data_IF_933254015382
#
_entry.id   IF_933254015382
#
_cell.length_a   1.000
_cell.length_b   1.000
_cell.length_c   1.000
_cell.angle_alpha   90.00
_cell.angle_beta   90.00
_cell.angle_gamma   90.00
#
_symmetry.space_group_name_H-M   'P 1'
#
loop_
_entity.id
_entity.type
_entity.pdbx_description
1 polymer ?
#
# COMPACT_ATOMS: atom_id res chain seq x y z
N UNK A 1 28.17 6.96 27.21
CA UNK A 1 27.33 8.20 26.37
C UNK A 1 28.21 8.37 25.02
N UNK A 2 27.88 8.10 24.05
CA UNK A 2 28.75 8.62 22.53
C UNK A 2 27.72 10.32 22.76
N UNK A 3 28.56 11.58 23.26
CA UNK A 3 27.60 12.99 22.85
C UNK A 3 27.59 13.02 20.98
N UNK A 4 26.30 12.78 20.29
CA UNK A 4 25.55 13.27 19.17
C UNK A 4 25.22 14.82 18.82
N UNK A 5 26.07 15.41 18.39
CA UNK A 5 25.62 17.17 18.19
C UNK A 5 24.59 17.10 17.66
N UNK A 6 23.65 17.74 18.08
CA UNK A 6 22.93 18.29 17.14
C UNK A 6 22.40 19.86 17.74
N UNK A 7 21.41 20.53 16.79
CA UNK A 7 21.24 21.67 16.74
C UNK A 7 19.34 21.67 16.33
N UNK A 8 18.57 22.73 16.56
CA UNK A 8 17.35 22.55 15.99
C UNK A 8 16.67 24.43 16.30
N UNK A 9 16.20 24.60 15.28
CA UNK A 9 15.48 25.76 15.54
C UNK A 9 14.03 25.41 15.08
N UNK A 10 12.92 26.20 14.92
CA UNK A 10 11.86 25.97 14.49
C UNK A 10 11.09 25.84 13.54
N UNK A 11 12.00 25.41 12.21
CA UNK A 11 11.73 25.06 10.65
C UNK A 11 12.64 23.75 11.24
N UNK A 12 13.65 23.27 11.44
CA UNK A 12 14.94 22.47 11.44
C UNK A 12 15.87 21.89 12.27
N UNK A 13 15.68 20.69 12.52
CA UNK A 13 16.84 20.17 13.72
C UNK A 13 17.83 19.99 12.59
N UNK A 14 19.51 19.66 13.05
CA UNK A 14 20.45 19.28 12.34
C UNK A 14 21.22 18.43 13.02
N UNK A 15 21.55 17.07 13.18
CA UNK A 15 22.31 16.10 13.85
C UNK A 15 23.66 16.03 12.68
N UNK A 16 25.02 15.96 13.59
CA UNK A 16 25.91 15.68 12.94
C UNK A 16 26.38 13.85 13.36
N UNK A 17 26.32 13.02 12.51
CA UNK A 17 26.61 11.81 12.38
C UNK A 17 27.96 11.12 11.87
N UNK A 18 28.73 10.33 12.09
CA UNK A 18 30.17 10.17 11.63
C UNK A 18 30.91 11.19 10.75
N UNK A 19 30.88 12.60 11.75
CA UNK A 19 31.34 13.67 10.90
C UNK A 19 30.50 14.66 9.87
N UNK A 20 29.75 14.45 9.51
CA UNK A 20 28.38 14.70 8.49
C UNK A 20 27.13 15.58 8.99
N UNK A 21 26.66 16.50 8.86
CA UNK A 21 25.66 17.01 9.00
C UNK A 21 24.45 16.75 8.48
N UNK A 22 23.25 15.69 9.13
CA UNK A 22 22.16 16.04 8.49
C UNK A 22 20.65 16.77 8.89
N UNK A 23 20.16 17.37 7.93
CA UNK A 23 18.68 17.99 8.43
C UNK A 23 17.84 17.53 7.98
N UNK A 24 16.62 17.87 8.98
CA UNK A 24 15.48 17.37 8.46
C UNK A 24 14.51 18.39 9.42
N UNK A 25 13.48 18.72 7.94
CA UNK A 25 12.24 19.69 8.44
C UNK A 25 11.11 19.07 9.74
N UNK A 26 11.12 20.11 10.87
CA UNK A 26 10.36 20.00 12.09
C UNK A 26 8.79 19.37 11.72
N UNK A 27 8.38 19.58 10.34
CA UNK A 27 7.36 19.18 9.72
C UNK A 27 7.29 17.53 9.43
N UNK A 28 8.49 17.02 9.26
CA UNK A 28 8.56 15.75 8.97
C UNK A 28 8.20 14.44 9.89
N UNK A 29 7.28 13.56 8.83
CA UNK A 29 6.82 12.50 9.90
C UNK A 29 7.75 11.93 11.10
N UNK A 30 8.98 12.19 10.73
CA UNK A 30 9.72 11.25 11.53
C UNK A 30 10.64 12.08 12.25
N UNK A 31 10.04 13.17 12.25
CA UNK A 31 10.73 14.17 13.42
C UNK A 31 10.68 14.06 14.66
N UNK A 32 9.59 13.36 15.23
CA UNK A 32 10.18 12.81 16.75
C UNK A 32 10.72 11.78 16.83
N UNK A 33 10.71 10.95 16.08
CA UNK A 33 11.68 9.68 16.15
C UNK A 33 13.22 10.02 16.01
N UNK A 34 13.23 10.69 15.09
CA UNK A 34 14.87 11.27 15.19
C UNK A 34 15.63 12.20 16.76
N UNK A 35 13.82 13.10 17.62
CA UNK A 35 14.75 12.99 18.90
C UNK A 35 14.34 12.38 19.64
N UNK A 36 13.89 10.95 19.68
CA UNK A 36 13.88 9.99 20.41
C UNK A 36 15.27 9.23 20.86
N UNK A 37 15.99 8.92 18.97
CA UNK A 37 17.13 8.06 19.04
C UNK A 37 17.92 9.29 19.70
N UNK A 38 17.87 10.60 19.45
CA UNK A 38 18.92 11.06 19.94
C UNK A 38 19.24 11.32 21.47
N UNK A 39 18.07 11.26 22.17
CA UNK A 39 17.95 11.06 23.36
C UNK A 39 18.46 10.24 23.93
N UNK A 40 18.70 8.53 23.23
CA UNK A 40 18.73 7.31 23.46
C UNK A 40 20.45 6.94 23.14
N UNK A 41 20.63 8.30 22.15
CA UNK A 41 22.63 8.05 21.58
C UNK A 41 22.17 7.38 20.92
N UNK A 42 21.12 6.49 19.88
CA UNK A 42 21.12 5.88 18.83
C UNK A 42 21.74 6.18 17.73
N UNK A 43 23.04 6.02 17.70
CA UNK A 43 23.86 6.95 16.35
C UNK A 43 23.06 6.17 15.06
N UNK A 44 22.99 4.33 14.63
CA UNK A 44 22.07 3.67 14.26
C UNK A 44 20.98 3.89 13.70
N UNK A 45 19.91 4.03 14.66
CA UNK A 45 18.81 4.49 14.48
C UNK A 45 18.34 6.42 13.83
N UNK A 46 19.40 7.03 14.58
CA UNK A 46 19.63 8.35 13.55
C UNK A 46 19.84 8.19 12.24
N UNK A 47 20.83 7.56 12.00
CA UNK A 47 21.66 7.41 10.39
C UNK A 47 20.48 6.25 9.52
N UNK A 48 19.27 5.46 10.28
CA UNK A 48 18.46 4.92 9.46
C UNK A 48 17.20 5.99 9.57
N UNK A 49 17.09 6.99 10.33
CA UNK A 49 16.52 8.39 10.03
C UNK A 49 16.74 9.01 8.93
N UNK A 50 17.79 9.53 8.84
CA UNK A 50 18.50 10.75 7.69
C UNK A 50 18.64 10.23 6.90
N UNK A 51 19.72 8.74 6.52
CA UNK A 51 20.05 7.83 5.64
C UNK A 51 18.94 6.89 5.36
N UNK A 52 18.37 7.17 4.24
CA UNK A 52 17.06 5.89 4.34
C UNK A 52 17.63 5.46 3.05
N UNK A 53 18.87 5.00 2.35
CA UNK A 53 19.74 4.25 1.32
C UNK A 53 20.15 3.20 2.83
N UNK A 54 20.50 3.40 3.80
CA UNK A 54 21.16 2.62 4.70
C UNK A 54 20.30 2.14 5.54
N UNK A 55 18.78 2.78 5.57
CA UNK A 55 17.43 1.91 6.18
C UNK A 55 16.90 0.65 5.58
N UNK A 56 17.02 1.29 3.51
CA UNK A 56 16.84 0.45 3.33
C UNK A 56 17.32 -1.32 3.07
N UNK A 57 18.72 -1.12 3.49
CA UNK A 57 20.22 -2.26 3.28
C UNK A 57 19.71 -2.96 4.65
N UNK A 58 19.88 -2.54 5.33
CA UNK A 58 19.64 -3.03 7.00
C UNK A 58 18.33 -3.21 7.18
N UNK A 59 17.15 -2.90 6.34
CA UNK A 59 15.78 -3.71 6.45
C UNK A 59 15.82 -5.01 6.13
N UNK A 60 16.56 -4.88 4.90
CA UNK A 60 16.06 -6.00 4.05
C UNK A 60 17.42 -7.05 4.25
N UNK A 61 18.67 -7.09 5.11
CA UNK A 61 19.84 -7.82 5.49
C UNK A 61 20.37 -8.22 3.97
N UNK A 62 20.35 -7.74 2.83
CA UNK A 62 21.47 -7.90 2.02
C UNK A 62 20.94 -8.30 0.68
N UNK A 63 19.48 -8.54 1.08
CA UNK A 63 18.36 -9.10 0.28
C UNK A 63 18.30 -7.51 -1.12
N UNK A 64 17.91 -6.63 -0.38
CA UNK A 64 17.51 -5.72 -1.43
C UNK A 64 19.39 -4.77 -1.47
N UNK A 65 19.69 -4.25 -2.51
CA UNK A 65 20.36 -2.84 -2.74
C UNK A 65 20.44 -2.23 -3.38
N UNK A 66 21.03 -0.72 -2.80
CA UNK A 66 21.07 0.51 -3.57
C UNK A 66 21.98 1.07 -4.37
N UNK A 67 22.24 0.90 -5.78
CA UNK A 67 23.43 1.24 -6.21
C UNK A 67 23.10 1.82 -7.60
N UNK A 68 24.10 2.86 -7.49
CA UNK A 68 24.25 4.00 -8.85
C UNK A 68 22.05 4.54 -9.11
N UNK A 69 21.92 4.61 -8.19
CA UNK A 69 20.46 4.90 -7.29
C UNK A 69 19.18 4.32 -8.22
N UNK A 70 19.75 2.79 -8.43
CA UNK A 70 19.05 1.55 -8.54
C UNK A 70 19.07 0.72 -7.43
N UNK A 71 17.26 0.07 -7.69
CA UNK A 71 17.27 -1.12 -6.84
C UNK A 71 17.28 -2.45 -7.06
N UNK A 72 17.63 -3.01 -6.48
CA UNK A 72 18.31 -4.44 -6.68
C UNK A 72 17.70 -5.46 -5.39
N UNK A 73 16.97 -6.62 -5.94
CA UNK A 73 16.98 -7.65 -5.18
C UNK A 73 17.52 -9.00 -5.53
N UNK A 74 18.58 -9.62 -4.63
CA UNK A 74 18.92 -10.75 -5.16
C UNK A 74 19.86 -10.82 -6.63
N UNK A 75 20.32 -9.19 -6.80
CA UNK A 75 21.22 -9.05 -7.78
C UNK A 75 20.43 -9.14 -9.24
N UNK A 76 18.95 -8.88 -8.98
CA UNK A 76 18.75 -8.72 -10.45
C UNK A 76 18.08 -6.54 -10.03
N UNK A 77 18.05 -6.23 -11.15
CA UNK A 77 17.69 -5.00 -11.26
C UNK A 77 16.38 -5.22 -10.87
N UNK A 78 15.90 -4.24 -10.20
CA UNK A 78 13.54 -4.07 -10.14
C UNK A 78 14.06 -2.69 -10.91
N UNK A 79 12.33 -2.34 -11.66
CA UNK A 79 12.02 -1.60 -12.63
C UNK A 79 10.70 -1.07 -12.20
N UNK A 80 10.06 0.10 -12.39
CA UNK A 80 8.46 0.45 -12.42
C UNK A 80 7.89 1.08 -11.38
N UNK A 81 6.58 1.49 -11.24
CA UNK A 81 6.29 2.21 -10.32
C UNK A 81 6.37 1.85 -8.92
N UNK A 82 6.05 0.84 -8.26
CA UNK A 82 6.87 0.18 -6.90
C UNK A 82 8.01 0.75 -6.47
N UNK A 83 9.06 0.99 -7.64
CA UNK A 83 10.17 1.30 -7.32
C UNK A 83 10.44 2.26 -6.74
N UNK A 84 9.97 3.55 -7.80
CA UNK A 84 9.85 4.79 -8.26
C UNK A 84 8.65 5.05 -6.90
N UNK A 85 7.93 4.60 -6.44
CA UNK A 85 7.11 4.89 -5.50
C UNK A 85 8.17 4.36 -3.89
N UNK A 86 9.19 3.66 -3.77
CA UNK A 86 9.77 3.89 -2.82
C UNK A 86 11.21 4.81 -2.74
N UNK A 87 11.64 5.59 -3.94
CA UNK A 87 12.24 6.18 -4.01
C UNK A 87 11.76 7.66 -3.54
N UNK A 88 10.63 7.87 -4.02
CA UNK A 88 9.91 9.34 -3.71
C UNK A 88 9.34 9.22 -2.23
N UNK A 89 8.84 8.29 -1.85
CA UNK A 89 9.07 8.02 -0.30
C UNK A 89 10.09 8.53 0.50
N UNK A 90 11.37 7.82 0.39
CA UNK A 90 12.26 8.37 0.87
C UNK A 90 12.88 9.66 0.42
N UNK A 91 12.38 10.35 -0.55
CA UNK A 91 12.73 11.80 -0.81
C UNK A 91 11.70 12.72 -0.04
N UNK A 92 10.58 12.17 0.16
CA UNK A 92 9.69 12.92 0.99
C UNK A 92 9.58 12.54 3.05
N UNK A 93 10.89 11.77 3.12
CA UNK A 93 10.79 10.78 4.25
C UNK A 93 9.57 9.92 5.05
N UNK A 94 8.95 9.52 4.20
CA UNK A 94 7.68 8.39 4.26
C UNK A 94 8.09 7.03 4.59
N UNK A 95 7.34 6.53 5.35
CA UNK A 95 7.54 5.16 5.54
C UNK A 95 7.39 4.44 4.21
N UNK A 96 8.64 3.64 4.06
CA UNK A 96 8.69 2.70 2.88
C UNK A 96 8.73 1.32 2.88
N UNK A 97 8.83 0.85 4.19
CA UNK A 97 8.82 -0.42 4.50
C UNK A 97 7.61 -1.54 4.63
N UNK A 98 7.01 -0.81 4.21
CA UNK A 98 5.47 -1.59 3.68
C UNK A 98 5.73 -1.52 1.90
N UNK A 99 6.36 -1.08 1.24
CA UNK A 99 6.92 -1.45 -0.58
C UNK A 99 7.75 -2.33 -0.39
N UNK A 100 8.87 -2.31 0.76
CA UNK A 100 10.11 -3.46 0.66
C UNK A 100 9.33 -4.72 0.74
N UNK A 101 8.31 -4.62 2.07
CA UNK A 101 7.66 -5.79 2.14
C UNK A 101 6.87 -6.62 0.91
N UNK A 102 6.25 -5.78 0.59
CA UNK A 102 5.35 -5.82 -0.89
C UNK A 102 6.39 -6.70 -2.13
N UNK A 103 7.58 -6.04 -1.78
CA UNK A 103 8.43 -6.36 -3.18
C UNK A 103 9.05 -7.69 -2.80
N UNK A 104 9.12 -8.43 -1.30
CA UNK A 104 9.73 -9.55 -1.11
C UNK A 104 8.46 -10.67 -1.14
N UNK A 105 7.28 -10.19 -1.27
CA UNK A 105 6.12 -11.10 -1.20
C UNK A 105 6.35 -11.29 -2.56
N UNK A 106 6.26 -10.31 -3.84
CA UNK A 106 6.15 -10.71 -5.17
C UNK A 106 6.94 -11.45 -5.44
N UNK A 107 8.86 -11.39 -4.87
CA UNK A 107 9.84 -12.08 -5.61
C UNK A 107 9.31 -13.99 -5.18
N UNK A 108 8.83 -13.82 -3.87
CA UNK A 108 8.34 -15.29 -3.55
C UNK A 108 7.13 -15.71 -4.63
N UNK A 109 6.58 -14.84 -5.63
CA UNK A 109 5.53 -15.62 -6.12
C UNK A 109 6.15 -16.23 -7.37
N UNK A 110 5.91 -17.87 -7.12
CA UNK A 110 6.44 -19.07 -8.41
C UNK A 110 5.88 -18.75 -9.61
N UNK A 111 5.44 -17.70 -10.21
CA UNK A 111 5.43 -17.56 -11.60
C UNK A 111 5.77 -15.83 -12.14
N UNK A 112 7.05 -15.67 -12.58
CA UNK A 112 7.40 -14.80 -13.02
C UNK A 112 6.71 -13.78 -14.07
N UNK A 113 5.81 -14.56 -14.86
CA UNK A 113 5.16 -13.83 -15.92
C UNK A 113 3.84 -13.17 -14.57
N UNK A 114 3.70 -13.76 -13.57
CA UNK A 114 2.20 -12.79 -12.71
C UNK A 114 3.33 -11.97 -12.24
N UNK A 115 4.01 -11.79 -11.58
CA UNK A 115 5.13 -11.17 -11.33
C UNK A 115 5.30 -10.07 -11.84
N UNK A 116 5.81 -10.09 -13.41
CA UNK A 116 5.00 -8.82 -14.19
C UNK A 116 4.26 -8.24 -14.59
N UNK A 117 3.20 -9.07 -14.96
CA UNK A 117 1.97 -8.61 -15.18
C UNK A 117 1.83 -7.71 -13.53
N UNK A 118 1.54 -8.27 -12.48
CA UNK A 118 1.48 -7.17 -11.23
C UNK A 118 1.50 -5.64 -10.62
N UNK A 119 3.16 -5.62 -11.91
CA UNK A 119 4.10 -4.47 -11.48
C UNK A 119 3.46 -3.72 -12.33
N UNK A 120 2.97 -4.40 -13.88
CA UNK A 120 2.28 -2.97 -14.58
C UNK A 120 0.56 -3.00 -14.24
N UNK A 121 -0.25 -3.73 -13.21
CA UNK A 121 -1.77 -3.86 -13.13
C UNK A 121 -1.47 -2.34 -11.99
N UNK A 122 -0.45 -2.81 -11.09
CA UNK A 122 -0.04 -1.44 -10.22
C UNK A 122 0.31 0.14 -10.48
N UNK A 123 1.13 0.20 -11.21
CA UNK A 123 1.78 0.98 -11.97
C UNK A 123 0.00 1.75 -12.57
N UNK A 124 -0.66 1.02 -13.06
CA UNK A 124 -1.94 2.05 -13.51
C UNK A 124 -2.89 2.21 -12.69
N UNK A 125 -2.90 1.49 -11.49
CA UNK A 125 -4.17 1.71 -10.36
C UNK A 125 -4.04 2.20 -9.01
N UNK A 126 -2.44 2.81 -9.10
CA UNK A 126 -2.19 3.06 -7.81
C UNK A 126 -2.61 2.41 -6.37
N UNK A 127 -2.68 1.11 -6.43
CA UNK A 127 -2.92 0.46 -5.54
C UNK A 127 -2.34 0.81 -3.95
N UNK A 128 -3.19 0.81 -2.99
CA UNK A 128 -2.67 1.05 -1.71
C UNK A 128 -1.96 -0.31 -1.17
N UNK A 129 -0.59 0.11 -0.32
CA UNK A 129 0.05 -0.96 0.39
C UNK A 129 -0.10 -0.93 1.35
N UNK A 130 -0.05 -2.21 2.11
CA UNK A 130 -0.57 -2.39 3.49
C UNK A 130 0.49 -2.05 4.38
N UNK A 131 0.69 -2.11 5.40
CA UNK A 131 1.86 -2.49 6.26
C UNK A 131 2.74 -3.74 6.26
N UNK A 132 1.71 -4.97 6.01
CA UNK A 132 2.47 -6.32 6.10
C UNK A 132 2.57 -6.69 4.35
N UNK A 133 3.08 -5.23 3.51
CA UNK A 133 3.41 -5.64 2.17
C UNK A 133 2.33 -6.42 1.36
N UNK A 134 1.27 -6.42 1.90
CA UNK A 134 0.16 -6.49 0.21
C UNK A 134 -0.97 -5.61 -0.03
N UNK A 135 -1.35 -5.60 -0.71
CA UNK A 135 -2.17 -4.44 -1.17
C UNK A 135 -3.59 -4.70 -1.34
N UNK A 136 -4.23 -3.71 -1.43
CA UNK A 136 -5.81 -3.50 -1.47
C UNK A 136 -6.38 -3.15 -2.65
N UNK A 137 -7.35 -4.01 -3.19
CA UNK A 137 -7.53 -4.06 -4.66
C UNK A 137 -9.85 -4.14 -4.08
N UNK A 138 -10.56 -3.67 -5.22
CA UNK A 138 -11.69 -3.97 -4.98
C UNK A 138 -12.44 -5.11 -5.79
N UNK A 139 -13.50 -5.11 -5.24
CA UNK A 139 -14.66 -6.41 -5.46
C UNK A 139 -15.79 -6.08 -5.10
N UNK A 140 -16.48 -5.82 -6.27
CA UNK A 140 -18.08 -6.04 -6.38
C UNK A 140 -18.78 -7.24 -6.59
N UNK A 141 -19.56 -7.34 -5.12
CA UNK A 141 -20.74 -8.42 -4.65
C UNK A 141 -21.80 -8.21 -5.07
N UNK A 142 -22.82 -9.81 -5.09
CA UNK A 142 -23.92 -9.25 -4.59
C UNK A 142 -24.09 -9.17 -3.52
N UNK A 143 -26.38 -8.45 -3.55
CA UNK A 143 -26.64 -7.86 -2.04
C UNK A 143 -26.60 -8.89 -1.19
N UNK A 144 -27.14 -10.43 -1.35
CA UNK A 144 -26.29 -11.30 -0.19
C UNK A 144 -24.67 -11.24 0.24
N UNK A 145 -24.25 -10.82 -0.59
CA UNK A 145 -22.60 -10.76 -0.08
C UNK A 145 -21.69 -12.30 -1.67
N UNK A 146 -22.26 -13.02 -1.88
CA UNK A 146 -22.34 -13.81 -2.64
C UNK A 146 -21.44 -13.60 -4.04
N UNK A 147 -20.16 -14.11 -4.88
CA UNK A 147 -19.71 -13.82 -5.76
C UNK A 147 -20.69 -13.60 -6.71
N UNK A 148 -20.71 -12.83 -8.03
CA UNK A 148 -21.68 -13.30 -9.24
C UNK A 148 -21.41 -14.44 -10.09
N UNK A 149 -21.00 -15.35 -9.90
CA UNK A 149 -20.38 -15.99 -11.01
C UNK A 149 -21.62 -17.53 -10.45
N UNK A 150 -20.34 -17.97 -9.42
CA UNK A 150 -21.47 -19.43 -8.56
C UNK A 150 -22.06 -19.30 -7.49
N UNK A 151 -22.14 -18.03 -6.71
CA UNK A 151 -23.11 -17.57 -6.16
C UNK A 151 -23.05 -18.37 -4.73
N UNK A 152 -21.54 -19.25 -4.87
CA UNK A 152 -21.02 -19.72 -3.42
C UNK A 152 -20.10 -19.12 -2.41
N UNK A 153 -19.29 -18.51 -2.94
CA UNK A 153 -18.23 -17.80 -2.28
C UNK A 153 -18.95 -16.43 -1.19
N UNK A 154 -19.03 -16.62 -0.03
CA UNK A 154 -19.25 -16.01 1.22
C UNK A 154 -18.15 -14.36 0.90
N UNK A 155 -18.60 -12.97 0.89
CA UNK A 155 -17.64 -12.35 0.82
C UNK A 155 -18.10 -10.96 1.81
N UNK A 156 -19.04 -11.57 2.62
CA UNK A 156 -18.64 -10.67 4.09
C UNK A 156 -17.57 -10.35 4.38
N UNK A 157 -17.42 -9.52 5.36
CA UNK A 157 -16.13 -8.68 6.26
C UNK A 157 -15.62 -9.73 7.31
N UNK A 158 -13.95 -10.33 7.02
CA UNK A 158 -13.42 -10.99 8.03
C UNK A 158 -13.80 -12.28 6.60
N UNK A 159 -14.37 -12.56 5.90
CA UNK A 159 -14.20 -13.85 5.32
C UNK A 159 -12.57 -13.87 4.39
N UNK A 160 -12.47 -14.69 5.02
CA UNK A 160 -11.28 -15.40 3.91
C UNK A 160 -11.31 -16.36 2.83
N UNK A 161 -11.05 -16.24 1.23
CA UNK A 161 -11.97 -16.73 0.21
C UNK A 161 -10.18 -17.54 -0.31
N UNK A 162 -10.77 -19.26 -0.37
CA UNK A 162 -8.99 -19.40 -0.84
C UNK A 162 -9.30 -21.03 -1.74
N UNK A 163 -8.34 -21.27 -2.65
CA UNK A 163 -8.76 -21.88 -3.85
C UNK A 163 -7.12 -22.46 -4.27
N UNK A 164 -7.30 -23.85 -4.62
CA UNK A 164 -5.55 -24.48 -5.14
C UNK A 164 -5.00 -23.18 -6.16
N UNK A 165 -4.19 -22.57 -5.74
CA UNK A 165 -3.23 -22.14 -6.87
C UNK A 165 -3.69 -22.26 -8.40
N UNK A 166 -3.15 -23.52 -8.55
CA UNK A 166 -3.13 -24.90 -9.73
C UNK A 166 -4.65 -24.88 -10.32
N UNK A 167 -5.93 -24.43 -9.63
CA UNK A 167 -6.91 -24.97 -10.12
C UNK A 167 -7.28 -22.98 -10.64
N UNK A 168 -6.13 -21.87 -10.66
CA UNK A 168 -6.57 -20.99 -10.84
C UNK A 168 -6.15 -19.99 -12.52
N UNK A 169 -7.24 -19.97 -13.34
CA UNK A 169 -6.75 -20.11 -14.58
C UNK A 169 -5.34 -18.72 -14.90
N UNK A 170 -4.59 -19.60 -14.87
CA UNK A 170 -3.46 -18.33 -15.34
C UNK A 170 -2.96 -17.83 -17.00
N UNK A 171 -3.75 -18.26 -17.99
CA UNK A 171 -3.73 -17.04 -19.36
C UNK A 171 -4.27 -16.23 -19.24
N UNK A 172 -3.37 -15.31 -19.50
CA UNK A 172 -4.03 -13.55 -19.26
C UNK A 172 -4.82 -13.32 -20.99
N UNK A 173 -4.65 -14.35 -21.46
CA UNK A 173 -5.24 -13.56 -22.77
C UNK A 173 -7.07 -14.51 -22.73
N UNK A 174 -7.49 -14.71 -21.34
CA UNK A 174 -8.78 -15.36 -21.59
C UNK A 174 -9.40 -14.59 -20.19
N UNK A 175 -10.39 -13.73 -20.86
CA UNK A 175 -10.90 -12.80 -19.64
C UNK A 175 -11.66 -13.00 -18.52
N UNK A 176 -12.46 -14.17 -19.10
CA UNK A 176 -13.37 -14.93 -18.09
C UNK A 176 -12.87 -16.17 -17.81
N UNK A 177 -12.19 -17.08 -16.31
CA UNK A 177 -12.09 -18.14 -15.91
C UNK A 177 -12.34 -18.43 -14.95
N UNK A 178 -11.50 -18.96 -14.07
CA UNK A 178 -11.72 -19.82 -12.79
C UNK A 178 -10.69 -18.94 -12.12
N UNK A 179 -10.68 -18.48 -10.81
CA UNK A 179 -10.09 -17.77 -9.98
C UNK A 179 -11.16 -16.68 -9.35
N UNK A 180 -10.59 -16.24 -8.06
CA UNK A 180 -11.06 -15.01 -7.60
C UNK A 180 -10.63 -13.59 -8.31
N UNK A 181 -11.82 -13.05 -8.69
CA UNK A 181 -11.17 -11.87 -9.55
C UNK A 181 -11.78 -10.26 -8.55
N UNK A 182 -10.29 -9.69 -8.16
CA UNK A 182 -10.70 -8.14 -7.54
C UNK A 182 -9.86 -7.24 -8.68
N UNK A 183 -10.01 -6.05 -8.59
CA UNK A 183 -9.13 -5.09 -9.75
C UNK A 183 -9.60 -3.37 -8.90
N UNK A 184 -9.54 -2.94 -9.98
CA UNK A 184 -9.52 -1.83 -10.03
C UNK A 184 -10.62 -1.03 -9.24
N UNK A 185 -11.16 -0.03 -8.48
CA UNK A 185 -12.55 0.61 -7.81
C UNK A 185 -13.31 0.57 -9.57
N UNK A 186 -13.11 0.84 -10.76
CA UNK A 186 -13.43 1.83 -11.51
C UNK A 186 -13.92 0.04 -12.56
N UNK A 187 -13.28 -0.86 -12.32
CA UNK A 187 -14.09 -2.64 -12.83
C UNK A 187 -14.87 -2.38 -11.55
N UNK A 188 -14.43 -2.76 -10.40
CA UNK A 188 -15.09 -3.17 -9.84
C UNK A 188 -16.88 -2.68 -9.08
N UNK A 189 -16.76 -1.29 -9.51
CA UNK A 189 -18.09 -0.42 -8.84
C UNK A 189 -19.05 -0.64 -10.36
N UNK A 190 -18.82 -1.74 -11.38
CA UNK A 190 -19.81 -1.95 -12.42
C UNK A 190 -20.68 -3.15 -11.68
N UNK A 191 -19.60 -4.24 -10.84
CA UNK A 191 -20.34 -5.04 -10.42
C UNK A 191 -21.36 -5.08 -9.34
N UNK A 192 -21.25 -3.95 -8.51
CA UNK A 192 -22.06 -3.60 -7.09
C UNK A 192 -23.03 -2.64 -7.57
N UNK A 193 -23.33 -2.52 -8.90
CA UNK A 193 -24.43 -1.63 -9.37
C UNK A 193 -25.60 -2.22 -9.23
N UNK A 194 -26.78 -1.99 -8.78
CA UNK A 194 -28.53 -2.53 -8.66
C UNK A 194 -28.21 -3.30 -7.37
N UNK A 195 -28.14 -2.67 -6.25
CA UNK A 195 -28.01 -3.72 -4.93
C UNK A 195 -26.62 -3.98 -4.66
N UNK A 196 -26.10 -4.36 -5.01
CA UNK A 196 -24.61 -5.33 -5.01
C UNK A 196 -24.22 -4.13 -3.82
N UNK A 197 -22.77 -4.69 -3.01
CA UNK A 197 -21.76 -4.49 -2.55
C UNK A 197 -20.27 -4.25 -3.26
N UNK A 198 -19.40 -2.85 -2.54
CA UNK A 198 -18.28 -3.01 -3.61
C UNK A 198 -17.41 -3.04 -1.94
N UNK A 199 -16.52 -4.16 -2.02
CA UNK A 199 -16.38 -4.25 -0.86
C UNK A 199 -14.49 -4.32 -1.56
N UNK A 200 -13.67 -4.20 -0.19
CA UNK A 200 -11.86 -3.85 -0.33
C UNK A 200 -11.32 -5.34 0.37
N UNK A 201 -10.78 -5.47 -0.87
CA UNK A 201 -9.98 -7.00 -0.54
C UNK A 201 -8.40 -6.88 -0.37
N UNK A 202 -7.36 -7.67 0.84
CA UNK A 202 -6.45 -7.68 0.86
C UNK A 202 -6.04 -8.67 0.25
N UNK A 203 -4.84 -8.65 -0.55
CA UNK A 203 -4.16 -9.47 -1.81
C UNK A 203 -2.74 -9.76 -1.35
N UNK A 204 -2.54 -11.35 -1.21
CA UNK A 204 -0.93 -10.90 -0.87
C UNK A 204 -0.26 -11.24 -2.36
N UNK A 205 0.85 -10.85 -2.92
CA UNK A 205 1.49 -10.52 -4.20
C UNK A 205 1.65 -12.08 -4.28
N UNK A 206 1.76 -13.03 -3.48
CA UNK A 206 2.11 -14.33 -3.39
C UNK A 206 1.45 -15.01 -4.47
N UNK A 207 -0.19 -14.56 -3.87
CA UNK A 207 -1.68 -15.10 -4.42
C UNK A 207 -2.12 -15.04 -5.76
N UNK A 208 -1.52 -13.88 -6.23
CA UNK A 208 -1.53 -13.72 -7.65
C UNK A 208 -1.14 -14.42 -8.42
N UNK A 209 -2.31 -15.00 -9.71
CA UNK A 209 -1.43 -15.62 -10.43
C UNK A 209 -2.06 -15.36 -11.84
N UNK A 210 -2.91 -14.26 -12.57
CA UNK A 210 -2.59 -13.51 -13.87
C UNK A 210 -3.32 -12.11 -13.75
N UNK A 211 -2.90 -11.13 -14.19
CA UNK A 211 -3.49 -10.10 -14.88
C UNK A 211 -4.31 -10.00 -16.33
N UNK A 212 -5.42 -10.12 -16.71
CA UNK A 212 -6.24 -10.51 -17.50
C UNK A 212 -6.43 -9.17 -18.81
N UNK A 213 -5.78 -9.42 -20.36
CA UNK A 213 -5.50 -8.21 -20.98
C UNK A 213 -6.85 -7.73 -21.19
N UNK A 214 -7.93 -8.20 -20.71
CA UNK A 214 -8.65 -7.33 -21.21
C UNK A 214 -9.56 -6.48 -19.70
N UNK A 215 -10.26 -5.65 -20.40
CA UNK A 215 -10.89 -4.41 -19.72
C UNK A 215 -9.97 -3.50 -18.79
N UNK A 216 -8.75 -3.43 -19.79
CA UNK A 216 -7.98 -2.31 -19.93
C UNK A 216 -7.02 -3.00 -18.70
N UNK A 217 -6.64 -4.59 -18.47
CA UNK A 217 -5.93 -4.83 -17.13
C UNK A 217 -6.73 -3.82 -15.90
N UNK A 218 -7.73 -3.44 -15.74
CA UNK A 218 -8.25 -3.29 -14.22
C UNK A 218 -8.85 -4.49 -13.91
N UNK A 219 -8.50 -5.78 -14.05
CA UNK A 219 -8.60 -6.85 -13.14
C UNK A 219 -7.21 -8.01 -12.81
N UNK A 220 -7.75 -8.38 -11.66
CA UNK A 220 -6.68 -9.88 -11.75
C UNK A 220 -6.82 -10.86 -11.07
N UNK A 221 -6.33 -12.36 -10.93
CA UNK A 221 -6.98 -13.34 -10.34
C UNK A 221 -6.06 -13.76 -9.32
N UNK A 222 -6.45 -14.01 -8.48
CA UNK A 222 -5.18 -14.50 -6.99
C UNK A 222 -6.28 -15.88 -6.66
N UNK A 223 -5.37 -16.56 -6.25
CA UNK A 223 -5.93 -18.11 -5.38
C UNK A 223 -6.45 -17.59 -3.81
N UNK A 224 -6.27 -16.21 -3.56
CA UNK A 224 -6.82 -15.83 -1.95
C UNK A 224 -6.51 -14.61 -2.13
N UNK A 225 -7.62 -14.17 -1.35
CA UNK A 225 -7.65 -12.82 -0.54
C UNK A 225 -8.62 -12.57 0.94
N UNK A 226 -8.50 -11.87 1.73
CA UNK A 226 -9.20 -11.64 2.41
C UNK A 226 -10.29 -10.67 2.69
N UNK A 227 -11.72 -10.13 2.55
CA UNK A 227 -12.41 -9.40 2.70
C UNK A 227 -11.94 -8.57 3.86
N UNK A 228 -11.52 -7.15 3.79
CA UNK A 228 -11.35 -6.42 4.87
C UNK A 228 -12.44 -5.31 5.56
N UNK A 229 -13.01 -4.74 4.52
CA UNK A 229 -14.58 -3.88 4.26
C UNK A 229 -14.97 -3.77 3.56
N UNK A 230 -16.22 -3.04 4.14
CA UNK A 230 -17.13 -2.48 2.81
C UNK A 230 -17.35 -1.18 3.06
N UNK A 231 -17.48 -0.73 1.05
CA UNK A 231 -17.08 0.24 0.43
C UNK A 231 -18.37 0.47 1.00
N UNK A 232 -19.04 1.16 1.96
CA UNK A 232 -20.70 1.85 2.02
C UNK A 232 -20.80 3.26 0.47
N UNK A 233 -19.23 3.39 0.89
CA UNK A 233 -19.59 5.08 -0.01
C UNK A 233 -18.74 4.13 -1.86
N UNK A 234 -19.92 4.44 -2.54
CA UNK A 234 -18.83 4.66 -4.20
C UNK A 234 -18.20 5.59 -4.05
N UNK A 235 -16.99 6.26 -4.02
CA UNK A 235 -16.20 7.17 -3.63
C UNK A 235 -16.58 7.77 -5.31
N UNK A 236 -16.68 8.93 -6.28
CA UNK A 236 -16.78 9.20 -7.29
C UNK A 236 -15.95 9.49 -7.63
N UNK A 237 -14.60 10.14 -6.51
CA UNK A 237 -12.83 10.26 -7.15
C UNK A 237 -12.54 9.13 -6.88
N UNK A 238 -11.33 8.53 -7.30
CA UNK A 238 -9.99 7.92 -6.99
C UNK A 238 -9.82 8.54 -6.02
N UNK A 239 -9.04 7.68 -5.02
CA UNK A 239 -8.72 7.92 -4.09
C UNK A 239 -7.30 7.77 -4.28
N UNK A 240 -6.45 8.88 -4.82
CA UNK A 240 -4.89 8.84 -5.15
C UNK A 240 -4.41 9.13 -3.81
N UNK A 241 -3.94 8.31 -3.54
CA UNK A 241 -2.54 8.22 -2.08
C UNK A 241 -1.50 8.87 -3.26
N UNK A 242 -1.33 9.26 -4.28
CA UNK A 242 -0.64 10.49 -4.39
C UNK A 242 -0.19 11.26 -2.79
N UNK A 243 0.83 10.78 -2.03
CA UNK A 243 1.53 12.13 -1.22
C UNK A 243 0.25 12.93 -0.08
N UNK A 244 0.73 12.43 0.95
CA UNK A 244 0.01 13.24 1.68
C UNK A 244 0.40 14.67 1.28
N UNK A 245 0.23 15.39 0.56
CA UNK A 245 -0.08 16.74 0.75
C UNK A 245 -1.25 17.30 1.44
N UNK A 246 -0.94 17.28 2.55
CA UNK A 246 -2.17 17.50 3.69
C UNK A 246 -3.33 18.69 2.62
N UNK A 247 -3.89 17.99 2.54
CA UNK A 247 -5.18 19.09 2.21
C UNK A 247 -5.72 19.37 3.63
N UNK A 248 -5.01 20.95 3.49
CA UNK A 248 -5.24 21.84 5.06
C UNK A 248 -6.91 21.73 5.31
N UNK A 249 -7.31 21.78 6.48
CA UNK A 249 -8.50 22.10 6.85
C UNK A 249 -9.65 22.49 6.03
N UNK A 250 -9.13 23.84 5.56
CA UNK A 250 -9.92 25.10 4.33
C UNK A 250 -10.15 23.94 3.06
N UNK A 251 -9.09 23.40 2.37
CA UNK A 251 -9.12 22.59 1.11
C UNK A 251 -9.74 21.22 1.22
N UNK A 252 -10.43 21.11 2.32
CA UNK A 252 -11.12 19.71 2.52
C UNK A 252 -12.72 20.41 2.96
N UNK A 253 -12.82 21.48 3.32
CA UNK A 253 -14.08 21.97 3.57
C UNK A 253 -14.80 22.69 1.86
N UNK A 254 -13.28 23.19 1.49
CA UNK A 254 -14.00 23.61 0.19
C UNK A 254 -14.21 22.27 -0.94
N UNK A 255 -13.73 20.89 -0.74
CA UNK A 255 -14.01 20.38 -1.26
C UNK A 255 -15.72 19.57 -1.12
N UNK A 256 -15.82 19.87 0.38
CA UNK A 256 -17.11 19.66 0.62
C UNK A 256 -18.53 20.82 0.49
N UNK A 257 -18.03 21.74 -0.15
CA UNK A 257 -19.36 22.99 -0.58
C UNK A 257 -19.43 22.37 -1.88
N UNK A 258 -18.70 21.85 -2.82
CA UNK A 258 -19.03 21.73 -4.06
C UNK A 258 -19.98 21.08 -4.48
N UNK A 259 -20.84 19.67 -3.75
CA UNK A 259 -21.54 18.95 -4.19
C UNK A 259 -22.34 17.90 -2.83
N UNK A 260 -22.37 18.36 -1.96
CA UNK A 260 -22.78 17.39 -0.80
C UNK A 260 -24.22 17.75 0.23
N UNK A 261 -24.91 17.64 0.33
CA UNK A 261 -25.86 17.16 1.08
C UNK A 261 -25.37 17.02 2.14
N UNK A 262 -25.83 17.46 3.55
CA UNK A 262 -25.39 17.36 4.35
C UNK A 262 -24.84 16.66 5.60
N UNK A 263 -25.26 15.21 5.16
CA UNK A 263 -25.06 13.62 5.42
C UNK A 263 -24.14 13.18 5.52
N UNK A 264 -22.97 13.68 4.40
CA UNK A 264 -21.90 12.69 3.86
C UNK A 264 -20.56 13.35 3.97
N UNK A 265 -20.33 13.98 4.94
CA UNK A 265 -19.28 14.76 5.24
C UNK A 265 -18.48 14.03 6.21
N UNK A 266 -19.48 13.61 7.03
CA UNK A 266 -18.97 12.80 8.29
C UNK A 266 -18.27 11.30 7.73
N UNK A 267 -18.73 10.65 6.79
CA UNK A 267 -18.86 9.58 6.67
C UNK A 267 -17.17 9.49 5.46
N UNK A 268 -16.90 10.29 4.97
CA UNK A 268 -15.80 10.41 4.39
C UNK A 268 -14.98 10.72 5.16
N UNK A 269 -14.59 10.77 6.36
CA UNK A 269 -13.79 10.95 7.42
C UNK A 269 -13.82 9.96 8.29
N UNK A 270 -14.53 9.32 8.49
CA UNK A 270 -14.64 7.72 9.11
C UNK A 270 -14.12 7.12 7.83
N UNK A 271 -14.17 6.79 6.47
CA UNK A 271 -13.41 5.96 5.51
C UNK A 271 -11.95 6.06 5.78
N UNK A 272 -11.50 7.42 5.65
CA UNK A 272 -10.07 7.80 5.76
C UNK A 272 -9.81 6.85 7.14
N UNK A 273 -10.31 7.30 8.34
CA UNK A 273 -9.96 7.19 9.24
C UNK A 273 -9.71 5.62 9.54
N UNK A 274 -10.91 4.67 8.83
CA UNK A 274 -11.24 3.09 8.79
C UNK A 274 -9.43 2.83 7.92
N UNK A 275 -9.23 3.17 6.68
CA UNK A 275 -8.27 3.25 5.83
C UNK A 275 -6.71 3.81 6.27
N UNK A 276 -6.80 3.99 7.19
CA UNK A 276 -5.60 4.89 8.13
C UNK A 276 -5.47 4.09 9.21
N UNK A 277 -6.28 3.37 9.54
CA UNK A 277 -5.93 2.50 11.05
C UNK A 277 -6.01 0.70 10.33
N UNK A 278 -6.46 0.58 9.05
CA UNK A 278 -5.91 -0.80 8.30
C UNK A 278 -4.17 -0.71 7.70
N UNK A 279 -4.28 0.38 6.81
CA UNK A 279 -2.91 0.86 6.91
C UNK A 279 -1.59 0.37 7.75
N UNK A 280 -1.86 1.29 9.19
CA UNK A 280 -1.32 1.78 10.07
C UNK A 280 -1.22 0.38 10.63
N UNK A 281 -1.62 -0.76 10.35
CA UNK A 281 -1.55 -2.10 11.32
C UNK A 281 -2.11 -2.40 12.31
N UNK A 282 -2.60 -3.73 12.63
CA UNK A 282 -3.02 -3.86 13.96
C UNK A 282 -2.12 -4.51 14.81
N UNK A 283 -1.25 -3.38 15.39
CA UNK A 283 -0.14 -3.37 16.62
C UNK A 283 -0.55 -4.18 18.07
N UNK A 284 -1.90 -4.73 17.90
CA UNK A 284 -2.68 -4.37 19.31
C UNK A 284 -2.92 -5.56 19.66
N UNK A 285 -2.49 -6.97 19.24
CA UNK A 285 -2.93 -8.52 19.72
C UNK A 285 -1.83 -8.83 19.68
N UNK A 286 -0.94 -9.31 20.46
CA UNK A 286 -0.06 -10.06 21.01
C UNK A 286 0.82 -9.82 22.29
N UNK A 287 -0.36 -9.84 23.12
CA UNK A 287 0.60 -9.59 24.78
C UNK A 287 -1.11 -10.52 25.47
N UNK A 288 -0.93 -11.48 25.64
CA UNK A 288 -1.67 -12.53 26.54
C UNK A 288 -1.40 -13.96 25.98
#
# INVERSE_FOLDING_TARGET
MKYIPMTSNDEYITVVLQGKPYMMATTNPNFEKVLEAWKQSDEQALLDLFDQKVALQNYVDGSIEIKDNKLFCDGEELHGHVVDRIFNHMEKGLDFKPLLRFIEKLQNNPSRRAVNELYSFLEHKNMPVTENGNFIAYKGVREDYTDFYSRSFDNSVGQTLEMRRNSVCDDANVGCSNGFHAGSYDYAKGYASGGGHLMLVEINPEDVVSVPLDCDQQKLRTSKYVVVEHCEHILKQEIYFEDEDELTDDELDDLCEQDVNENSAGDVKSLLAGLKKLLRGRSDNHNN
#
